data_IF_331021146771
#
_entry.id   IF_331021146771
#
_cell.length_a   1.000
_cell.length_b   1.000
_cell.length_c   1.000
_cell.angle_alpha   90.00
_cell.angle_beta   90.00
_cell.angle_gamma   90.00
#
_symmetry.space_group_name_H-M   'P 1'
#
loop_
_entity.id
_entity.type
_entity.pdbx_description
1 polymer ?
#
# COMPACT_ATOMS: atom_id res chain seq x y z
N UNK A 1 12.47 24.12 5.34
CA UNK A 1 11.73 23.37 5.93
C UNK A 1 11.75 22.23 4.72
N UNK A 2 11.92 20.64 5.83
CA UNK A 2 12.16 20.14 4.62
C UNK A 2 11.07 19.09 4.40
N UNK A 3 11.08 18.63 3.65
CA UNK A 3 9.96 18.14 3.14
C UNK A 3 9.75 16.58 4.24
N UNK A 4 8.33 16.13 3.96
CA UNK A 4 8.10 14.70 4.79
C UNK A 4 8.42 13.83 3.99
N UNK A 5 8.69 12.41 4.65
CA UNK A 5 8.97 10.96 4.05
C UNK A 5 7.66 10.45 3.58
N UNK A 6 7.94 9.44 2.64
CA UNK A 6 6.63 8.43 2.26
C UNK A 6 6.87 7.38 2.36
N UNK A 7 6.04 6.59 3.18
CA UNK A 7 6.41 5.37 3.82
C UNK A 7 5.29 4.45 2.96
N UNK A 8 5.71 3.36 2.65
CA UNK A 8 4.74 2.27 1.94
C UNK A 8 5.43 1.13 2.62
N UNK A 9 4.40 -0.13 1.84
CA UNK A 9 4.71 -1.86 2.76
C UNK A 9 4.57 -2.47 1.17
N UNK A 10 5.72 -3.13 1.33
CA UNK A 10 5.73 -4.44 0.05
C UNK A 10 5.54 -5.73 0.88
N UNK A 11 4.62 -6.64 0.98
CA UNK A 11 3.76 -7.94 1.07
C UNK A 11 2.65 -8.49 1.15
N UNK A 12 2.99 -9.63 1.13
CA UNK A 12 1.48 -10.56 0.83
C UNK A 12 0.28 -10.23 1.03
N UNK A 13 -0.95 -10.31 0.61
CA UNK A 13 -1.73 -10.37 1.55
C UNK A 13 -2.20 -10.85 2.69
N UNK A 14 -2.87 -10.42 4.12
CA UNK A 14 -2.81 -10.82 5.49
C UNK A 14 -1.11 -10.98 6.02
N UNK A 15 -0.80 -10.35 5.15
CA UNK A 15 1.06 -9.73 6.34
C UNK A 15 0.75 -9.08 7.22
N UNK A 16 0.18 -8.48 7.42
CA UNK A 16 0.36 -7.24 8.65
C UNK A 16 0.42 -6.63 8.06
N UNK A 17 0.29 -5.67 7.25
CA UNK A 17 0.76 -4.21 6.49
C UNK A 17 -0.32 -2.77 7.07
N UNK A 18 -1.04 -3.25 7.21
CA UNK A 18 -2.31 -2.54 7.74
C UNK A 18 -2.02 -2.26 9.25
N UNK A 19 -1.51 -2.98 10.10
CA UNK A 19 -1.99 -3.32 11.30
C UNK A 19 0.02 -2.36 11.84
N UNK A 20 0.65 -2.87 10.64
CA UNK A 20 2.42 -1.97 11.15
C UNK A 20 1.76 -0.26 10.24
N UNK A 21 0.86 0.13 9.20
CA UNK A 21 0.86 1.25 9.01
C UNK A 21 0.26 2.30 9.86
N UNK A 22 -0.83 1.20 10.86
CA UNK A 22 -1.10 2.44 11.73
C UNK A 22 -0.34 3.23 12.82
N UNK A 23 0.44 1.78 13.29
CA UNK A 23 1.55 2.11 14.57
C UNK A 23 2.36 2.99 13.88
N UNK A 24 3.14 2.85 12.46
CA UNK A 24 3.72 4.13 12.61
C UNK A 24 3.51 5.37 11.88
N UNK A 25 2.05 5.63 11.11
CA UNK A 25 1.52 6.84 11.65
C UNK A 25 1.76 7.71 12.71
N UNK A 26 1.24 7.01 13.87
CA UNK A 26 0.44 6.97 15.26
C UNK A 26 2.03 7.49 16.00
N UNK A 27 3.57 6.44 15.57
CA UNK A 27 4.17 6.99 16.27
C UNK A 27 4.92 8.18 15.41
N UNK A 28 4.85 7.70 14.20
CA UNK A 28 5.76 9.42 13.62
C UNK A 28 5.03 10.93 12.97
N UNK A 29 3.65 10.70 13.71
CA UNK A 29 2.94 11.98 13.33
C UNK A 29 2.31 11.99 11.74
N UNK A 30 2.39 10.98 10.99
CA UNK A 30 2.62 10.78 10.10
C UNK A 30 0.84 10.76 9.65
N UNK A 31 -0.15 11.55 8.20
CA UNK A 31 -1.06 10.92 8.27
C UNK A 31 -1.06 9.79 7.34
N UNK A 32 -2.00 8.74 7.40
CA UNK A 32 -2.39 7.40 7.20
C UNK A 32 -3.21 7.56 6.25
N UNK A 33 -3.00 7.23 4.70
CA UNK A 33 -3.81 6.93 3.74
C UNK A 33 -4.25 5.74 3.77
N UNK A 34 -5.38 4.83 3.75
CA UNK A 34 -5.44 3.34 3.03
C UNK A 34 -6.25 3.48 2.09
N UNK A 35 -6.14 2.85 1.14
CA UNK A 35 -6.79 2.38 -0.55
C UNK A 35 -7.86 1.57 0.11
N UNK A 36 -8.09 0.73 1.24
CA UNK A 36 -9.52 0.02 1.36
C UNK A 36 -10.06 0.87 2.07
N UNK A 37 -10.13 1.64 2.87
CA UNK A 37 -10.68 2.25 3.41
C UNK A 37 -11.31 3.79 2.34
N UNK A 38 -10.66 4.07 1.26
CA UNK A 38 -11.02 4.84 0.67
C UNK A 38 -11.57 3.89 -0.32
N UNK A 39 -11.38 2.71 -0.93
CA UNK A 39 -12.75 2.46 -1.78
C UNK A 39 -13.45 2.12 -1.30
N UNK A 40 -13.74 1.28 0.55
CA UNK A 40 -14.75 1.63 1.10
C UNK A 40 -15.53 2.11 0.78
N UNK A 41 -15.52 3.67 1.31
CA UNK A 41 -16.00 4.47 1.42
C UNK A 41 -16.57 4.76 -0.01
N UNK A 42 -16.32 4.63 -0.66
CA UNK A 42 -16.51 5.50 -2.04
C UNK A 42 -17.32 4.69 -3.29
N UNK A 43 -16.61 3.14 -3.18
CA UNK A 43 -17.02 2.18 -4.59
C UNK A 43 -17.15 0.77 -3.73
N UNK A 44 -17.82 0.72 -2.52
CA UNK A 44 -18.20 -0.29 -1.55
C UNK A 44 -18.96 -1.39 -2.67
N UNK A 45 -19.77 -1.21 -2.73
CA UNK A 45 -20.92 -1.75 -3.56
C UNK A 45 -20.37 -2.18 -5.20
N UNK A 46 -19.57 -1.36 -5.67
CA UNK A 46 -19.08 -1.57 -7.06
C UNK A 46 -18.11 -2.49 -7.22
N UNK A 47 -17.39 -2.94 -5.79
CA UNK A 47 -16.11 -3.82 -6.30
C UNK A 47 -16.24 -5.23 -6.06
N UNK A 48 -16.67 -6.14 -6.89
CA UNK A 48 -17.00 -7.74 -6.83
C UNK A 48 -16.28 -8.60 -7.30
N UNK A 49 -14.76 -7.92 -7.51
CA UNK A 49 -13.61 -8.77 -8.58
C UNK A 49 -12.48 -7.76 -8.60
N UNK A 50 -11.48 -8.71 -9.41
CA UNK A 50 -10.42 -8.25 -9.13
C UNK A 50 -9.88 -7.47 -10.34
N UNK A 51 -10.53 -7.44 -11.13
CA UNK A 51 -11.45 -6.61 -12.61
C UNK A 51 -11.31 -4.79 -11.97
N UNK A 52 -12.96 -5.11 -11.34
CA UNK A 52 -13.39 -3.98 -10.58
C UNK A 52 -12.63 -3.60 -9.91
N UNK A 53 -11.59 -3.91 -8.80
CA UNK A 53 -10.99 -3.87 -7.72
C UNK A 53 -9.72 -2.79 -8.67
N UNK A 54 -9.35 -3.32 -9.67
CA UNK A 54 -7.69 -2.69 -10.59
C UNK A 54 -8.76 -1.40 -10.92
N UNK A 55 -9.84 -1.38 -11.39
CA UNK A 55 -10.48 -0.05 -12.18
C UNK A 55 -10.71 1.27 -11.08
N UNK A 56 -11.15 0.80 -9.79
CA UNK A 56 -11.20 1.87 -8.73
C UNK A 56 -10.04 1.94 -8.28
N UNK A 57 -9.32 0.86 -8.12
CA UNK A 57 -7.76 1.23 -7.57
C UNK A 57 -7.32 2.57 -8.35
N UNK A 58 -7.32 2.19 -9.79
CA UNK A 58 -6.85 3.12 -10.81
C UNK A 58 -7.34 4.29 -10.83
N UNK A 59 -8.59 4.45 -10.43
CA UNK A 59 -9.45 5.82 -10.21
C UNK A 59 -8.82 6.75 -9.10
N UNK A 60 -8.37 6.43 -8.20
CA UNK A 60 -8.26 6.64 -6.81
C UNK A 60 -6.56 7.16 -7.35
N UNK A 61 -5.66 6.47 -7.64
CA UNK A 61 -3.96 7.08 -7.80
C UNK A 61 -3.73 8.61 -8.60
N UNK A 62 -4.97 9.55 -9.39
CA UNK A 62 -3.87 10.19 -9.49
C UNK A 62 -4.49 12.03 -8.49
N UNK A 63 -5.41 11.26 -8.07
CA UNK A 63 -6.04 11.68 -6.87
C UNK A 63 -5.39 11.63 -5.59
N UNK A 64 -5.13 10.54 -5.39
CA UNK A 64 -4.48 10.01 -4.12
C UNK A 64 -2.45 10.91 -4.60
N UNK A 65 -2.18 11.14 -5.37
CA UNK A 65 -0.43 11.26 -5.53
C UNK A 65 -0.56 12.83 -5.41
N UNK A 66 -1.88 13.47 -5.90
CA UNK A 66 -1.82 15.18 -6.01
C UNK A 66 -1.53 15.54 -4.55
N UNK A 67 -2.49 14.63 -3.63
CA UNK A 67 -2.81 15.22 -2.24
C UNK A 67 -1.91 14.44 -1.29
N UNK A 68 -1.02 13.73 -1.12
CA UNK A 68 0.05 13.07 -0.72
C UNK A 68 1.50 13.75 -1.01
N UNK A 69 1.13 14.27 -2.26
CA UNK A 69 2.74 15.51 -2.98
C UNK A 69 2.36 16.87 -1.95
N UNK A 70 0.85 17.48 -1.93
CA UNK A 70 0.84 17.99 -1.12
C UNK A 70 1.42 18.00 0.15
N UNK A 71 0.70 17.24 1.04
CA UNK A 71 1.11 16.89 2.47
C UNK A 71 2.63 17.08 2.07
N UNK A 72 3.13 16.29 1.68
CA UNK A 72 4.32 16.04 1.68
C UNK A 72 5.23 17.23 2.06
N UNK A 73 5.46 18.23 0.85
CA UNK A 73 5.49 19.69 1.06
C UNK A 73 5.72 20.37 1.84
N UNK A 74 4.56 20.40 2.63
CA UNK A 74 4.32 20.77 3.92
C UNK A 74 5.14 20.56 5.17
N UNK A 75 6.64 18.96 4.82
CA UNK A 75 6.98 19.17 5.94
C UNK A 75 6.45 17.83 6.81
N UNK A 76 5.36 16.88 6.22
CA UNK A 76 4.54 15.92 6.83
C UNK A 76 5.08 14.94 6.18
N UNK A 77 4.96 13.73 7.17
CA UNK A 77 5.34 12.58 6.39
C UNK A 77 4.06 11.67 6.47
N UNK A 78 3.84 11.11 5.46
CA UNK A 78 2.46 9.70 4.94
C UNK A 78 3.00 8.71 4.82
N UNK A 79 2.06 7.84 5.75
CA UNK A 79 2.05 6.29 5.53
C UNK A 79 0.58 6.39 4.45
N UNK A 80 1.33 5.63 3.22
CA UNK A 80 0.12 5.57 2.31
C UNK A 80 0.50 4.13 2.29
N UNK A 81 -0.47 3.33 2.67
CA UNK A 81 -1.11 1.67 2.52
C UNK A 81 -2.09 1.62 1.84
N UNK A 82 -1.49 1.35 0.29
CA UNK A 82 -1.74 0.75 -1.22
C UNK A 82 -0.97 -0.05 -1.17
N UNK A 83 -1.12 -1.19 -1.99
CA UNK A 83 -0.21 -2.21 -2.39
C UNK A 83 1.33 -1.67 -3.29
N UNK A 84 2.31 -2.65 -2.59
CA UNK A 84 3.56 -2.70 -3.36
C UNK A 84 3.92 -3.65 -3.96
N UNK A 85 3.38 -4.72 -4.08
CA UNK A 85 4.04 -5.99 -4.30
C UNK A 85 4.24 -6.29 -6.10
N UNK A 86 4.18 -5.11 -7.18
CA UNK A 86 5.01 -5.22 -8.26
C UNK A 86 5.47 -3.82 -8.62
N UNK A 87 6.14 -4.22 -9.35
CA UNK A 87 7.13 -3.34 -10.07
C UNK A 87 6.39 -2.09 -10.21
N UNK A 88 5.84 -2.24 -11.23
CA UNK A 88 4.85 -0.77 -11.77
C UNK A 88 3.96 -0.54 -10.06
N UNK A 89 3.71 -0.96 -9.06
CA UNK A 89 2.94 -0.33 -7.92
C UNK A 89 4.32 0.78 -7.10
N UNK A 90 5.41 -0.19 -7.25
CA UNK A 90 6.18 0.34 -6.36
C UNK A 90 6.69 1.97 -7.09
N UNK A 91 7.15 1.41 -8.37
CA UNK A 91 7.30 2.77 -9.36
C UNK A 91 6.24 4.12 -9.28
N UNK A 92 5.26 3.79 -9.29
CA UNK A 92 3.78 4.49 -8.86
C UNK A 92 4.28 5.42 -7.56
N UNK A 93 4.45 4.88 -6.12
CA UNK A 93 4.93 5.32 -5.03
C UNK A 93 6.27 5.83 -5.22
N UNK A 94 6.72 5.38 -5.55
CA UNK A 94 8.89 6.33 -5.66
C UNK A 94 8.74 7.77 -6.55
N UNK A 95 7.49 7.31 -8.02
CA UNK A 95 7.44 8.65 -8.49
C UNK A 95 6.55 9.89 -7.39
N UNK A 96 5.79 9.41 -6.54
CA UNK A 96 5.10 10.57 -5.66
C UNK A 96 5.95 11.18 -5.12
N UNK A 97 7.16 10.54 -4.23
CA UNK A 97 8.00 10.97 -3.74
C UNK A 97 8.93 11.76 -4.40
N UNK A 98 10.01 11.18 -5.80
CA UNK A 98 10.69 11.73 -6.20
C UNK A 98 10.52 13.08 -6.75
N UNK A 99 8.69 13.00 -7.65
CA UNK A 99 8.47 14.44 -7.85
C UNK A 99 9.04 15.35 -6.96
N UNK A 100 8.42 15.38 -5.82
CA UNK A 100 8.65 16.60 -4.89
C UNK A 100 9.71 16.56 -4.23
N UNK A 101 10.89 16.12 -4.22
CA UNK A 101 11.83 15.50 -3.92
C UNK A 101 12.08 15.55 -2.15
N UNK A 102 11.19 14.49 -1.74
CA UNK A 102 11.28 13.65 -0.41
C UNK A 102 11.52 12.44 -0.46
N UNK A 103 11.91 12.56 0.34
CA UNK A 103 12.62 10.66 0.63
C UNK A 103 11.01 9.71 1.20
N UNK A 104 11.97 8.57 0.38
CA UNK A 104 10.72 7.24 0.59
C UNK A 104 11.22 6.07 1.29
N UNK A 105 10.36 5.68 2.17
CA UNK A 105 10.60 4.04 3.07
C UNK A 105 9.86 2.87 2.48
N UNK A 106 10.31 1.91 2.11
CA UNK A 106 9.29 0.54 2.16
C UNK A 106 9.68 -0.36 2.62
N UNK A 107 8.18 -0.93 3.61
CA UNK A 107 9.18 -1.73 4.79
C UNK A 107 8.56 -3.19 4.09
N UNK A 108 9.57 -3.49 3.93
CA UNK A 108 9.05 -5.26 3.66
C UNK A 108 8.65 -6.26 4.70
N UNK A 109 7.03 -6.24 4.67
CA UNK A 109 6.50 -7.22 5.33
C UNK A 109 6.63 -8.84 5.02
N UNK A 110 7.61 -9.36 5.62
CA UNK A 110 7.89 -10.96 4.79
C UNK A 110 7.29 -11.82 5.79
N UNK A 111 6.62 -12.26 5.11
CA UNK A 111 5.39 -13.31 6.33
C UNK A 111 5.22 -14.70 4.90
N UNK A 112 5.49 -16.10 5.06
CA UNK A 112 5.14 -17.30 4.36
C UNK A 112 3.91 -17.51 4.09
N UNK A 113 3.58 -17.62 2.95
CA UNK A 113 2.19 -18.17 2.81
C UNK A 113 0.74 -18.49 4.00
N UNK A 114 1.90 -19.78 4.71
CA UNK A 114 0.52 -20.20 5.38
C UNK A 114 0.20 -19.32 6.81
N UNK A 115 0.90 -18.51 7.34
CA UNK A 115 0.67 -17.53 8.19
C UNK A 115 0.14 -16.40 7.26
N UNK A 116 0.10 -16.14 5.74
CA UNK A 116 -0.88 -14.39 5.45
C UNK A 116 -1.95 -15.51 5.60
N UNK A 117 -2.51 -16.62 4.92
CA UNK A 117 -3.77 -17.03 4.80
C UNK A 117 -3.87 -17.64 5.75
N UNK A 118 -3.69 -17.71 7.24
CA UNK A 118 -4.04 -17.63 8.59
C UNK A 118 -4.62 -16.61 8.56
N UNK A 119 -3.89 -15.41 8.77
CA UNK A 119 -4.44 -14.12 9.00
C UNK A 119 -5.21 -13.45 8.23
N UNK A 120 -5.36 -13.69 7.25
CA UNK A 120 -6.57 -13.22 5.76
C UNK A 120 -7.93 -13.67 6.40
N UNK A 121 -7.62 -15.14 6.45
CA UNK A 121 -9.16 -16.10 6.82
C UNK A 121 -9.52 -15.36 8.55
N UNK A 122 -8.60 -15.08 9.27
CA UNK A 122 -9.02 -14.52 10.85
C UNK A 122 -9.80 -13.10 10.67
N UNK A 123 -9.10 -12.29 9.50
CA UNK A 123 -9.63 -11.01 9.12
C UNK A 123 -10.81 -10.76 8.43
N UNK A 124 -11.50 -12.40 7.71
CA UNK A 124 -12.56 -12.43 7.40
C UNK A 124 -14.04 -11.81 6.61
N UNK A 125 -13.07 -11.22 5.50
CA UNK A 125 -14.09 -10.27 4.37
C UNK A 125 -14.73 -11.22 4.21
N UNK A 126 -15.69 -11.42 3.69
CA UNK A 126 -16.09 -12.70 2.40
C UNK A 126 -15.32 -12.49 0.90
N UNK A 127 -15.96 -10.95 0.67
CA UNK A 127 -15.65 -10.92 -0.33
C UNK A 127 -14.14 -10.59 -1.07
N UNK A 128 -13.15 -10.54 -0.22
CA UNK A 128 -11.61 -10.39 -0.48
C UNK A 128 -10.81 -11.38 0.31
N UNK A 129 -11.33 -11.97 1.20
CA UNK A 129 -10.29 -12.31 2.28
C UNK A 129 -10.65 -14.16 2.20
N UNK A 130 -10.19 -14.72 1.28
CA UNK A 130 -10.70 -15.73 0.45
C UNK A 130 -9.19 -17.03 0.09
N UNK A 131 -9.03 -18.02 0.00
CA UNK A 131 -7.81 -18.77 0.00
C UNK A 131 -7.50 -18.24 -1.81
N UNK A 132 -8.81 -18.70 -2.31
CA UNK A 132 -8.91 -18.37 -3.97
C UNK A 132 -8.11 -17.05 -4.71
N UNK A 133 -8.81 -16.06 -3.66
CA UNK A 133 -8.30 -14.36 -3.69
C UNK A 133 -6.44 -14.47 -3.73
N UNK A 134 -6.26 -14.85 -2.53
CA UNK A 134 -5.06 -15.32 -2.20
C UNK A 134 -4.24 -15.44 -3.31
N UNK A 135 -4.21 -16.50 -3.97
CA UNK A 135 -3.52 -17.06 -4.68
C UNK A 135 -3.46 -15.93 -6.21
N UNK A 136 -4.35 -16.06 -6.40
CA UNK A 136 -4.88 -14.67 -7.19
C UNK A 136 -4.13 -13.73 -7.73
N UNK A 137 -4.00 -13.57 -6.72
CA UNK A 137 -3.28 -11.98 -6.40
C UNK A 137 -1.68 -12.07 -6.32
N UNK A 138 -0.96 -13.05 -5.33
CA UNK A 138 -0.29 -13.72 -4.97
C UNK A 138 1.22 -14.03 -6.23
N UNK A 139 0.53 -14.57 -7.05
CA UNK A 139 1.02 -14.72 -8.51
C UNK A 139 1.73 -13.76 -8.97
N UNK A 140 1.35 -12.38 -8.85
CA UNK A 140 1.68 -11.47 -9.38
C UNK A 140 2.95 -10.31 -8.51
N UNK A 141 2.76 -10.94 -7.12
CA UNK A 141 3.87 -10.81 -5.90
C UNK A 141 5.14 -10.46 -6.63
N UNK A 142 6.42 -9.58 -6.35
CA UNK A 142 7.39 -9.57 -6.59
C UNK A 142 8.08 -8.79 -5.72
N UNK A 143 9.74 -9.42 -4.87
CA UNK A 143 9.86 -8.72 -3.88
C UNK A 143 10.63 -7.57 -4.34
N UNK A 144 10.69 -6.28 -4.06
CA UNK A 144 11.94 -5.21 -4.38
C UNK A 144 13.12 -5.68 -4.95
N UNK A 145 13.54 -5.25 -5.89
CA UNK A 145 15.16 -5.34 -6.34
C UNK A 145 15.86 -3.83 -6.63
N UNK A 146 17.08 -4.46 -6.70
CA UNK A 146 18.17 -3.61 -6.73
C UNK A 146 17.79 -2.29 -7.63
N UNK A 147 17.39 -2.62 -8.84
CA UNK A 147 17.17 -1.66 -10.26
C UNK A 147 16.43 -0.94 -10.01
N UNK A 148 15.46 -1.29 -8.84
CA UNK A 148 14.51 -0.14 -8.48
C UNK A 148 14.61 1.18 -7.93
N UNK A 149 15.65 0.95 -7.45
CA UNK A 149 16.49 2.19 -6.45
C UNK A 149 15.19 2.54 -4.98
N UNK A 150 14.47 1.63 -4.61
CA UNK A 150 13.59 1.42 -3.78
C UNK A 150 13.90 1.72 -2.42
N UNK A 151 14.50 2.78 -1.46
CA UNK A 151 14.82 2.15 0.01
C UNK A 151 14.20 1.38 0.72
N UNK A 152 14.30 0.23 1.17
CA UNK A 152 13.38 -0.92 1.54
C UNK A 152 14.13 -1.53 3.02
N UNK A 153 13.44 -1.51 3.56
CA UNK A 153 13.70 -1.81 5.31
C UNK A 153 12.96 -3.61 5.19
N UNK A 154 13.69 -4.40 5.95
CA UNK A 154 13.08 -5.57 6.05
C UNK A 154 12.58 -5.78 7.37
#
# INVERSE_FOLDING_TARGET
MTNGTLIFFCGKMGAGKSTLAKRLAEEKGAVLISEDDLLSKLYAEKITSVKDYKLYSDKLKPVVSDTVQQILKRGVSVVLDFPANTESQRLWLRNISDEVHSEHTCYFVDRNDEVCIRQLLKRGNPNTDTVEMFHAITKYFTEPSNSENINTVR
#
